data_IF_548868076752
#
_entry.id   IF_548868076752
#
_cell.length_a   1.000
_cell.length_b   1.000
_cell.length_c   1.000
_cell.angle_alpha   90.00
_cell.angle_beta   90.00
_cell.angle_gamma   90.00
#
_symmetry.space_group_name_H-M   'P 1'
#
loop_
_entity.id
_entity.type
_entity.pdbx_description
1 polymer ?
#
# COMPACT_ATOMS: atom_id res chain seq x y z
N UNK A 1 -10.09 -30.34 -8.28
CA UNK A 1 -10.60 -28.89 -8.32
C UNK A 1 -9.49 -28.43 -7.50
N UNK A 2 -9.06 -27.48 -8.28
CA UNK A 2 -7.83 -26.42 -6.96
C UNK A 2 -8.41 -25.43 -6.95
N UNK A 3 -9.24 -24.93 -5.94
CA UNK A 3 -9.48 -23.57 -6.01
C UNK A 3 -8.37 -22.65 -5.89
N UNK A 4 -7.72 -21.79 -6.84
CA UNK A 4 -6.86 -20.80 -6.72
C UNK A 4 -7.61 -19.42 -6.00
N UNK A 5 -7.42 -19.49 -4.63
CA UNK A 5 -7.84 -18.86 -3.69
C UNK A 5 -7.24 -17.60 -4.61
N UNK A 6 -7.85 -16.84 -5.29
CA UNK A 6 -6.74 -15.57 -5.69
C UNK A 6 -6.65 -14.40 -4.58
N UNK A 7 -4.84 -14.45 -4.46
CA UNK A 7 -4.57 -13.27 -3.73
C UNK A 7 -5.01 -11.97 -3.19
N UNK A 8 -5.41 -12.02 -2.43
CA UNK A 8 -6.19 -10.33 -2.12
C UNK A 8 -4.89 -9.58 -2.07
N UNK A 9 -4.49 -8.71 -3.42
CA UNK A 9 -3.53 -7.77 -3.44
C UNK A 9 -4.17 -6.07 -3.34
N UNK A 10 -3.94 -5.42 -2.44
CA UNK A 10 -4.61 -3.96 -1.93
C UNK A 10 -3.16 -3.09 -2.70
N UNK A 11 -3.35 -1.99 -3.35
CA UNK A 11 -2.07 -1.21 -3.92
C UNK A 11 -2.28 0.08 -3.19
N UNK A 12 -1.04 0.26 -2.80
CA UNK A 12 -0.78 1.50 -1.85
C UNK A 12 0.01 3.09 -2.37
N UNK A 13 -0.27 4.25 -2.81
CA UNK A 13 0.36 4.89 -2.89
C UNK A 13 1.37 5.50 -1.45
N UNK A 14 2.66 4.99 -1.17
CA UNK A 14 3.43 6.13 -0.29
C UNK A 14 3.43 6.93 0.10
N UNK A 15 2.71 7.83 1.24
CA UNK A 15 2.68 9.09 1.15
C UNK A 15 2.03 9.79 2.49
N UNK A 16 1.33 10.87 2.61
CA UNK A 16 1.14 11.59 3.41
C UNK A 16 0.17 10.62 4.64
N UNK A 17 -0.66 9.70 3.87
CA UNK A 17 -1.62 9.12 4.71
C UNK A 17 -1.55 7.55 4.31
N UNK A 18 -0.11 7.36 4.01
CA UNK A 18 0.25 5.76 4.41
C UNK A 18 1.75 5.74 4.44
N UNK A 19 1.94 5.82 5.89
CA UNK A 19 3.50 5.44 6.61
C UNK A 19 3.92 4.08 6.20
N UNK A 20 4.47 4.02 6.74
CA UNK A 20 5.84 3.11 6.55
C UNK A 20 6.63 3.04 7.87
N UNK A 21 6.78 1.86 9.01
CA UNK A 21 7.07 1.78 9.87
C UNK A 21 8.25 0.52 9.35
N UNK A 22 9.51 1.06 10.05
CA UNK A 22 10.89 -0.28 10.18
C UNK A 22 10.54 -0.46 11.53
N UNK A 23 11.35 -1.57 12.04
CA UNK A 23 12.77 -2.05 12.97
C UNK A 23 13.31 -1.26 13.33
N UNK A 24 14.43 -1.20 14.48
CA UNK A 24 15.00 -0.52 15.02
C UNK A 24 16.35 -0.45 14.03
N UNK A 25 16.80 0.73 13.50
CA UNK A 25 18.26 0.89 12.52
C UNK A 25 18.04 0.63 10.78
N UNK A 26 16.50 0.58 10.87
CA UNK A 26 15.49 0.81 9.52
C UNK A 26 15.64 -0.35 8.40
N UNK A 27 15.90 -1.69 8.87
CA UNK A 27 16.90 -2.60 8.82
C UNK A 27 15.72 -3.73 7.60
N UNK A 28 14.42 -3.25 8.64
CA UNK A 28 13.07 -4.17 7.93
C UNK A 28 11.96 -3.41 8.42
N UNK A 29 11.13 -3.50 7.06
CA UNK A 29 9.72 -2.75 7.24
C UNK A 29 8.98 -3.70 7.62
N UNK A 30 8.48 -2.91 8.99
CA UNK A 30 7.41 -3.48 10.23
C UNK A 30 6.19 -3.84 10.06
N UNK A 31 5.32 -2.28 9.72
CA UNK A 31 4.28 -2.36 9.57
C UNK A 31 3.81 -1.29 8.78
N UNK A 32 2.71 -1.03 7.92
CA UNK A 32 2.02 -0.23 7.21
C UNK A 32 0.57 0.66 7.76
N UNK A 33 0.71 1.89 7.87
CA UNK A 33 -0.22 2.21 8.74
C UNK A 33 -0.96 3.65 7.48
N UNK A 34 -2.18 3.16 7.52
CA UNK A 34 -3.16 3.87 6.70
C UNK A 34 -3.99 4.86 8.17
N UNK A 35 -3.81 5.96 7.52
CA UNK A 35 -5.13 7.54 7.72
C UNK A 35 -6.12 6.57 8.17
N UNK A 36 -7.65 7.05 8.62
CA UNK A 36 -8.82 7.17 8.69
C UNK A 36 -9.52 7.46 7.45
N UNK A 37 -8.79 8.71 6.88
CA UNK A 37 -9.00 9.14 5.49
C UNK A 37 -8.81 8.28 4.69
N UNK A 38 -7.70 7.51 4.38
CA UNK A 38 -7.35 6.54 3.54
C UNK A 38 -8.35 5.25 3.64
N UNK A 39 -8.58 4.85 4.78
CA UNK A 39 -9.29 3.98 5.04
C UNK A 39 -10.80 3.81 4.94
N UNK A 40 -11.33 5.55 4.94
CA UNK A 40 -12.60 5.40 4.15
C UNK A 40 -12.54 6.22 3.15
N UNK A 41 -11.30 5.85 2.14
CA UNK A 41 -11.31 6.58 0.69
C UNK A 41 -11.39 5.02 0.18
N UNK A 42 -10.83 4.17 1.04
CA UNK A 42 -10.79 2.77 0.07
C UNK A 42 -12.06 1.98 -0.04
N UNK A 43 -13.04 2.19 1.17
CA UNK A 43 -14.45 1.85 1.84
C UNK A 43 -15.39 2.53 0.77
N UNK A 44 -15.60 3.67 0.42
CA UNK A 44 -16.05 4.65 -0.17
C UNK A 44 -15.81 3.94 -1.46
N UNK A 45 -14.71 3.92 -2.24
CA UNK A 45 -14.34 3.43 -3.32
C UNK A 45 -14.76 2.00 -3.81
N UNK A 46 -15.14 1.19 -2.91
CA UNK A 46 -15.82 -0.21 -2.95
C UNK A 46 -14.16 -1.17 -2.98
N UNK A 47 -12.97 -0.59 -2.60
CA UNK A 47 -11.94 -1.45 -2.94
C UNK A 47 -12.01 -2.64 -1.63
N UNK A 48 -12.43 -1.93 -0.88
CA UNK A 48 -12.39 -3.05 0.64
C UNK A 48 -13.77 -3.12 1.02
N UNK A 49 -14.09 -4.02 1.74
CA UNK A 49 -14.71 -3.32 3.17
C UNK A 49 -14.30 -3.57 4.43
N UNK A 50 -14.64 -3.27 5.76
CA UNK A 50 -14.14 -3.16 7.05
C UNK A 50 -13.62 -4.88 7.40
N UNK A 51 -14.61 -5.54 6.54
CA UNK A 51 -14.39 -6.78 7.07
C UNK A 51 -12.76 -7.39 6.34
N UNK A 52 -13.17 -7.46 4.67
CA UNK A 52 -11.75 -7.78 3.85
C UNK A 52 -10.65 -6.73 3.95
N UNK A 53 -10.79 -5.38 4.66
CA UNK A 53 -9.45 -4.63 4.92
C UNK A 53 -8.25 -5.75 5.61
N UNK A 54 -9.16 -6.33 6.93
CA UNK A 54 -8.19 -7.71 7.30
C UNK A 54 -7.73 -8.64 6.89
N UNK A 55 -8.00 -8.89 5.36
CA UNK A 55 -7.77 -10.44 4.56
C UNK A 55 -7.24 -9.91 3.45
N UNK A 56 -6.33 -8.82 3.20
CA UNK A 56 -5.27 -8.48 2.62
C UNK A 56 -4.08 -9.59 2.32
N UNK A 57 -4.28 -10.24 1.48
CA UNK A 57 -2.80 -10.91 1.67
C UNK A 57 -1.39 -10.15 1.06
N UNK A 58 -0.99 -9.25 0.70
CA UNK A 58 -0.20 -8.60 -0.13
C UNK A 58 -0.35 -7.25 -0.53
N UNK A 59 0.17 -6.28 0.26
CA UNK A 59 0.39 -4.41 -0.75
C UNK A 59 1.09 -4.32 -1.56
N UNK A 60 0.89 -3.77 -2.32
CA UNK A 60 1.43 -3.40 -4.03
C UNK A 60 2.08 -1.85 -3.57
N UNK A 61 3.05 -1.80 -3.03
CA UNK A 61 3.40 -0.56 -2.40
C UNK A 61 4.18 0.34 -4.07
N UNK A 62 3.42 1.58 -3.83
CA UNK A 62 3.68 2.16 -5.03
C UNK A 62 5.03 3.07 -4.77
N UNK A 63 5.91 3.41 -4.41
CA UNK A 63 6.81 4.89 -3.98
C UNK A 63 7.00 5.69 -5.30
N UNK A 64 5.84 6.70 -5.18
CA UNK A 64 6.31 7.83 -5.43
C UNK A 64 6.56 9.01 -5.23
N UNK A 65 7.91 9.83 -5.79
CA UNK A 65 7.78 11.30 -5.45
C UNK A 65 6.96 12.16 -6.12
N UNK A 66 6.14 12.94 -5.70
CA UNK A 66 4.99 13.84 -5.71
C UNK A 66 3.72 13.16 -6.28
N UNK A 67 2.59 13.30 -5.23
CA UNK A 67 1.39 14.18 -5.49
C UNK A 67 0.28 13.95 -6.94
N UNK A 68 -1.00 13.42 -6.50
CA UNK A 68 -1.92 13.67 -7.58
C UNK A 68 -2.41 12.63 -8.00
N UNK A 69 -2.68 11.73 -7.62
CA UNK A 69 -3.84 10.25 -8.56
C UNK A 69 -5.33 10.50 -7.96
N UNK A 70 -6.04 11.51 -7.96
CA UNK A 70 -7.76 11.23 -7.83
C UNK A 70 -7.80 10.45 -8.79
N UNK A 71 -8.80 9.33 -7.96
CA UNK A 71 -9.63 8.15 -9.26
C UNK A 71 -11.02 8.40 -8.88
N UNK A 72 -11.67 9.70 -10.00
CA UNK A 72 -12.86 9.31 -9.73
C UNK A 72 -13.38 7.94 -10.81
N UNK A 73 -14.53 7.26 -10.36
CA UNK A 73 -14.48 6.07 -10.91
C UNK A 73 -15.82 6.12 -11.38
N UNK A 74 -15.45 6.07 -13.06
CA UNK A 74 -16.97 6.54 -13.45
C UNK A 74 -15.94 6.29 -15.12
N UNK A 75 -15.33 6.61 -15.46
CA UNK A 75 -14.45 6.01 -17.04
C UNK A 75 -12.89 5.68 -16.98
N UNK A 76 -12.56 4.76 -17.20
CA UNK A 76 -11.27 4.09 -16.91
C UNK A 76 -10.35 4.75 -17.89
N UNK A 77 -9.25 6.06 -17.76
CA UNK A 77 -8.61 6.05 -18.28
C UNK A 77 -7.00 5.71 -17.81
N UNK A 78 -6.10 5.17 -18.57
CA UNK A 78 -4.71 4.23 -18.75
C UNK A 78 -4.19 5.52 -17.91
N UNK A 79 -3.40 5.14 -16.73
CA UNK A 79 -2.51 5.70 -16.50
C UNK A 79 -1.35 5.15 -16.77
N UNK A 80 -0.36 5.75 -17.57
CA UNK A 80 0.93 5.19 -18.76
C UNK A 80 1.78 4.24 -17.24
N UNK A 81 1.91 3.44 -17.85
CA UNK A 81 2.65 1.82 -17.83
C UNK A 81 3.28 2.01 -16.68
N UNK A 82 3.18 1.21 -15.48
CA UNK A 82 4.12 0.67 -14.53
C UNK A 82 5.04 1.37 -13.63
N UNK A 83 4.73 2.07 -12.09
CA UNK A 83 5.29 2.09 -11.13
C UNK A 83 6.16 0.78 -10.82
N UNK A 84 7.38 0.77 -10.25
CA UNK A 84 7.85 -0.37 -10.14
C UNK A 84 7.31 -0.45 -8.63
N UNK A 85 6.59 -1.12 -7.94
CA UNK A 85 5.94 -1.96 -6.97
C UNK A 85 6.84 -3.28 -6.11
N UNK A 86 6.76 -2.97 -5.20
CA UNK A 86 6.76 -3.68 -4.24
C UNK A 86 5.76 -4.44 -3.39
N UNK A 87 5.74 -5.52 -3.71
CA UNK A 87 5.07 -6.50 -3.08
C UNK A 87 5.34 -6.89 -1.63
N UNK A 88 4.35 -6.24 -0.68
CA UNK A 88 4.91 -6.99 0.84
C UNK A 88 4.08 -7.54 1.42
N UNK A 89 4.08 -8.97 1.56
CA UNK A 89 3.36 -10.20 2.43
C UNK A 89 3.28 -9.61 3.82
N UNK A 90 1.73 -9.57 3.48
CA UNK A 90 0.96 -9.37 5.36
C UNK A 90 0.94 -10.60 6.37
N UNK A 91 1.22 -10.23 7.45
CA UNK A 91 0.68 -11.12 8.60
C UNK A 91 -0.70 -10.85 8.72
N UNK A 92 -1.41 -11.85 8.04
CA UNK A 92 -2.88 -11.48 8.17
C UNK A 92 -3.24 -12.19 9.34
N UNK A 93 -3.41 -12.92 10.55
CA UNK A 93 -3.08 -12.92 11.64
C UNK A 93 -3.13 -11.88 12.92
N UNK A 94 -2.23 -11.21 12.94
CA UNK A 94 -1.37 -10.77 13.45
C UNK A 94 -2.16 -8.99 13.17
N UNK A 95 -2.70 -8.84 11.97
CA UNK A 95 -3.26 -7.64 11.43
C UNK A 95 -4.70 -7.47 11.77
N UNK A 96 -5.30 -8.88 11.79
CA UNK A 96 -6.78 -8.92 12.65
C UNK A 96 -6.74 -9.10 13.97
N UNK A 97 -5.80 -9.31 14.62
CA UNK A 97 -5.80 -9.73 16.07
C UNK A 97 -5.19 -7.76 16.62
N UNK A 98 -4.66 -7.03 15.84
CA UNK A 98 -4.77 -5.87 16.24
C UNK A 98 -6.55 -5.28 15.88
N UNK A 99 -7.45 -5.42 14.98
CA UNK A 99 -8.32 -4.44 14.71
C UNK A 99 -9.72 -5.00 15.69
N UNK A 100 -10.26 -3.96 16.45
CA UNK A 100 -10.97 -4.52 17.10
C UNK A 100 -12.47 -3.82 16.18
N UNK A 101 -13.45 -4.93 15.50
CA UNK A 101 -14.29 -4.63 14.86
C UNK A 101 -15.63 -3.87 14.93
N UNK A 102 -15.72 -3.52 16.12
CA UNK A 102 -16.56 -3.18 17.63
C UNK A 102 -16.42 -1.84 18.04
N UNK A 103 -15.09 -1.06 17.43
CA UNK A 103 -14.59 0.05 17.98
C UNK A 103 -14.93 1.07 16.86
N UNK A 104 -15.34 1.94 17.22
CA UNK A 104 -15.41 3.32 16.46
C UNK A 104 -14.11 3.21 15.73
N UNK A 105 -14.15 3.82 14.04
CA UNK A 105 -13.03 3.66 13.50
C UNK A 105 -12.09 5.35 14.05
N UNK A 106 -12.90 6.02 14.62
CA UNK A 106 -12.45 7.53 15.20
C UNK A 106 -11.45 7.48 16.39
N UNK A 107 -11.75 6.00 17.06
CA UNK A 107 -11.03 6.41 18.59
C UNK A 107 -9.56 5.19 17.91
N UNK A 108 -9.36 4.55 16.65
CA UNK A 108 -8.60 3.79 15.93
C UNK A 108 -7.16 4.67 15.97
N UNK A 109 -7.41 5.71 15.39
CA UNK A 109 -6.18 6.80 14.92
C UNK A 109 -5.88 6.25 13.76
N UNK A 110 -5.04 4.88 13.47
CA UNK A 110 -4.69 4.91 12.37
C UNK A 110 -5.25 3.09 12.30
N UNK A 111 -5.54 2.62 10.94
CA UNK A 111 -5.65 1.01 10.91
C UNK A 111 -4.05 0.67 10.36
N UNK A 112 -3.30 -0.53 10.75
CA UNK A 112 -1.87 -0.72 11.05
C UNK A 112 -2.12 -2.22 9.98
N UNK A 113 -1.65 -2.37 9.02
CA UNK A 113 -0.87 -3.72 8.79
C UNK A 113 0.11 -4.17 8.89
N UNK A 114 0.19 -5.72 9.77
CA UNK A 114 1.26 -6.00 9.96
C UNK A 114 2.23 -7.11 8.85
N UNK A 115 3.49 -6.33 8.54
CA UNK A 115 3.72 -6.59 7.33
C UNK A 115 4.54 -8.54 8.23
N UNK A 116 4.73 -9.40 6.79
CA UNK A 116 5.15 -10.80 7.38
C UNK A 116 6.47 -10.92 7.78
N UNK A 117 6.96 -11.46 8.74
CA UNK A 117 8.08 -11.60 9.42
C UNK A 117 9.26 -12.12 8.25
N UNK A 118 8.86 -12.85 7.28
CA UNK A 118 9.63 -13.24 6.07
C UNK A 118 9.47 -12.06 5.15
N UNK A 119 9.14 -10.62 5.16
CA UNK A 119 9.81 -9.98 4.38
C UNK A 119 11.51 -9.32 5.09
N UNK A 120 11.83 -8.75 3.69
CA UNK A 120 13.26 -8.12 3.97
C UNK A 120 13.48 -6.78 3.34
N UNK A 121 12.96 -5.91 3.10
CA UNK A 121 12.17 -5.03 2.49
C UNK A 121 13.29 -4.02 4.01
N UNK A 122 14.66 -3.29 2.84
CA UNK A 122 14.90 -2.04 4.07
C UNK A 122 14.69 -1.22 3.56
N UNK A 123 14.81 0.51 4.69
CA UNK A 123 14.02 1.57 3.97
C UNK A 123 15.24 1.75 2.81
N UNK A 124 16.61 1.53 2.89
CA UNK A 124 17.37 2.25 1.17
C UNK A 124 16.69 1.13 0.13
N UNK A 125 16.65 0.31 0.07
CA UNK A 125 15.44 -0.61 -0.70
C UNK A 125 14.14 0.35 -1.52
N UNK A 126 13.80 0.79 -0.55
CA UNK A 126 12.59 1.69 -0.64
C UNK A 126 12.99 3.17 -1.32
N UNK A 127 13.90 4.00 -0.61
CA UNK A 127 14.65 5.07 -1.19
C UNK A 127 15.30 4.62 -2.78
N UNK A 128 15.97 3.52 -2.77
CA UNK A 128 16.30 3.25 -4.13
C UNK A 128 15.41 3.05 -4.97
N UNK A 129 14.22 2.18 -4.92
CA UNK A 129 12.85 2.64 -5.93
C UNK A 129 12.72 3.42 -5.96
N UNK A 130 12.40 4.57 -5.00
CA UNK A 130 11.94 5.97 -5.33
C UNK A 130 12.64 6.89 -6.19
N UNK A 131 13.77 6.61 -6.31
CA UNK A 131 14.98 7.68 -6.73
C UNK A 131 14.50 6.45 -8.81
N UNK A 132 14.65 5.26 -8.54
CA UNK A 132 14.34 4.27 -9.87
C UNK A 132 13.42 4.84 -11.11
N UNK A 133 11.80 5.03 -9.94
CA UNK A 133 10.93 5.32 -10.40
C UNK A 133 10.97 6.97 -10.98
N UNK A 134 11.60 7.81 -9.72
CA UNK A 134 11.68 8.82 -11.16
C UNK A 134 12.71 9.48 -11.95
N UNK A 135 13.68 8.66 -12.02
CA UNK A 135 14.74 8.46 -13.23
C UNK A 135 14.02 8.29 -14.81
N UNK A 136 12.88 7.33 -13.94
CA UNK A 136 12.20 6.30 -15.55
C UNK A 136 11.33 7.20 -16.22
N UNK A 137 10.33 8.10 -14.74
CA UNK A 137 9.15 8.97 -15.36
C UNK A 137 10.34 10.76 -16.06
N UNK A 138 11.33 10.65 -15.70
CA UNK A 138 12.38 12.19 -15.98
C UNK A 138 13.08 11.61 -17.62
N UNK A 139 13.32 10.90 -17.98
CA UNK A 139 13.82 10.17 -19.23
C UNK A 139 13.00 9.88 -20.37
N UNK A 140 11.23 9.55 -19.62
CA UNK A 140 9.97 9.44 -20.68
C UNK A 140 9.84 10.67 -21.36
N UNK A 141 10.05 12.24 -20.25
CA UNK A 141 9.87 13.63 -20.72
C UNK A 141 10.66 13.90 -21.97
N UNK A 142 11.78 13.62 -21.56
CA UNK A 142 12.75 14.05 -22.42
C UNK A 142 12.75 12.70 -23.91
N UNK A 143 12.05 12.04 -24.20
CA UNK A 143 11.94 11.27 -25.61
C UNK A 143 10.46 11.84 -25.89
N UNK A 144 9.70 12.21 -25.88
CA UNK A 144 8.39 12.67 -26.33
C UNK A 144 8.84 14.18 -27.41
N UNK A 145 9.78 14.28 -27.57
CA UNK A 145 10.08 15.62 -28.47
C UNK A 145 10.36 14.57 -30.13
#
# INVERSE_FOLDING_TARGET
>A
MTETTEEKVLYLTVGKEVRLTFTAKFERLRSIQLSLNKVSELIRNGLVTQETLTEVDRIGLITKSNHNTYVLVEDIRQVPIDPIEVMVPINKKKTKAKFNPDESWARQGWFEYTVSDTQEISREDLYSLNQLNEASQKRKKKGSK
#
